data_IF_782079355911
#
_entry.id   IF_782079355911
#
_cell.length_a   1.000
_cell.length_b   1.000
_cell.length_c   1.000
_cell.angle_alpha   90.00
_cell.angle_beta   90.00
_cell.angle_gamma   90.00
#
_symmetry.space_group_name_H-M   'P 1'
#
loop_
_entity.id
_entity.type
_entity.pdbx_description
1 polymer ?
#
# COMPACT_ATOMS: atom_id res chain seq x y z
N UNK A 1 11.04 -15.75 0.58
CA UNK A 1 10.93 -15.48 -1.03
C UNK A 1 9.59 -15.58 -0.66
N UNK A 2 8.58 -13.95 -1.61
CA UNK A 2 7.11 -14.01 -1.63
C UNK A 2 6.40 -14.65 -3.07
N UNK A 3 7.54 -15.16 -4.20
CA UNK A 3 7.24 -15.49 -5.45
C UNK A 3 7.02 -17.08 -5.28
N UNK A 4 6.64 -16.85 -6.34
CA UNK A 4 6.02 -18.38 -6.79
C UNK A 4 6.88 -18.71 -8.09
N UNK A 5 7.02 -19.73 -8.90
CA UNK A 5 7.25 -19.97 -9.98
C UNK A 5 5.90 -20.19 -10.63
N UNK A 6 5.80 -19.74 -11.85
CA UNK A 6 4.84 -19.73 -12.67
C UNK A 6 4.84 -20.58 -14.39
N UNK A 7 6.04 -20.62 -14.44
CA UNK A 7 6.45 -21.49 -15.77
C UNK A 7 5.09 -22.60 -16.18
N UNK A 8 5.02 -23.29 -14.80
CA UNK A 8 4.02 -24.29 -15.68
C UNK A 8 2.63 -23.67 -15.93
N UNK A 9 2.12 -22.77 -15.37
CA UNK A 9 0.81 -21.86 -15.58
C UNK A 9 1.27 -21.35 -16.85
N UNK A 10 1.79 -20.71 -17.18
CA UNK A 10 2.58 -20.03 -18.31
C UNK A 10 2.39 -20.97 -19.55
N UNK A 11 3.82 -22.13 -19.70
CA UNK A 11 3.79 -22.89 -20.83
C UNK A 11 2.75 -24.43 -20.81
N UNK A 12 2.02 -24.72 -19.68
CA UNK A 12 1.17 -25.97 -19.47
C UNK A 12 -0.01 -25.91 -19.13
N UNK A 13 -1.03 -24.34 -19.16
CA UNK A 13 -1.92 -24.26 -18.76
C UNK A 13 -2.61 -24.41 -17.46
N UNK A 14 -1.51 -24.91 -16.60
CA UNK A 14 -1.84 -25.34 -14.91
C UNK A 14 -2.05 -24.04 -14.37
N UNK A 15 -2.87 -24.26 -13.06
CA UNK A 15 -3.69 -23.42 -12.47
C UNK A 15 -2.33 -23.21 -11.28
N UNK A 16 -2.24 -21.78 -11.20
CA UNK A 16 -1.19 -21.05 -10.47
C UNK A 16 -1.51 -21.63 -8.79
N UNK A 17 -0.68 -21.59 -7.86
CA UNK A 17 -0.31 -21.86 -6.67
C UNK A 17 -0.75 -20.02 -5.78
N UNK A 18 -0.47 -19.11 -6.35
CA UNK A 18 -0.58 -18.32 -5.63
C UNK A 18 -2.29 -17.48 -5.81
N UNK A 19 -2.70 -17.31 -4.47
CA UNK A 19 -4.01 -17.14 -4.16
C UNK A 19 -3.89 -15.44 -2.98
N UNK A 20 -2.65 -15.05 -2.95
CA UNK A 20 -2.23 -13.76 -2.09
C UNK A 20 -1.19 -12.96 -2.93
N UNK A 21 -1.85 -11.38 -2.76
CA UNK A 21 -1.40 -10.44 -3.56
C UNK A 21 -0.96 -9.70 -2.57
N UNK A 22 0.52 -9.00 -1.94
CA UNK A 22 0.45 -7.77 -1.30
C UNK A 22 0.71 -6.86 -2.62
N UNK A 23 -0.13 -5.96 -2.44
CA UNK A 23 0.60 -4.65 -3.34
C UNK A 23 1.38 -3.97 -2.60
N UNK A 24 0.74 -3.47 -1.36
CA UNK A 24 1.82 -2.47 -0.35
C UNK A 24 1.82 -2.55 0.82
N UNK A 25 2.55 -2.24 1.62
CA UNK A 25 1.99 -1.76 3.37
C UNK A 25 2.96 -1.34 3.90
N UNK A 26 2.34 0.24 4.01
CA UNK A 26 3.38 1.28 4.63
C UNK A 26 3.27 1.43 6.12
N UNK A 27 4.46 0.87 6.52
CA UNK A 27 4.68 0.78 8.17
C UNK A 27 5.05 1.81 8.48
N UNK A 28 5.25 2.63 9.54
CA UNK A 28 5.34 3.87 10.20
C UNK A 28 7.54 3.11 10.62
N UNK A 29 8.49 4.30 10.13
CA UNK A 29 7.95 5.35 9.80
C UNK A 29 7.95 5.66 8.49
N UNK A 30 7.14 6.33 8.05
CA UNK A 30 6.66 6.94 6.54
C UNK A 30 6.40 8.39 6.06
N UNK A 31 5.99 9.07 5.66
CA UNK A 31 6.20 10.26 5.15
C UNK A 31 4.64 10.56 4.55
N UNK A 32 3.54 8.90 4.17
CA UNK A 32 2.30 9.43 3.71
C UNK A 32 1.63 9.81 4.78
N UNK A 33 0.72 10.24 4.92
CA UNK A 33 0.00 10.56 5.94
C UNK A 33 -1.17 9.84 6.25
N UNK A 34 -1.43 9.51 7.69
CA UNK A 34 -2.70 8.71 8.04
C UNK A 34 -4.14 9.41 7.52
N UNK A 35 -4.94 8.26 7.47
CA UNK A 35 -5.93 9.20 6.81
C UNK A 35 -7.00 8.19 7.31
N UNK A 36 -8.50 9.02 8.12
CA UNK A 36 -9.64 8.27 9.03
C UNK A 36 -8.62 7.75 10.23
N UNK A 37 -9.83 6.95 10.91
CA UNK A 37 -9.37 6.41 12.23
C UNK A 37 -9.27 4.75 12.32
N UNK A 38 -8.29 4.05 12.73
CA UNK A 38 -8.64 2.67 13.14
C UNK A 38 -10.08 2.09 13.12
N UNK A 39 -10.34 1.02 12.01
CA UNK A 39 -11.82 0.62 12.08
C UNK A 39 -12.07 -0.66 13.12
N UNK A 40 -11.20 -0.76 13.36
CA UNK A 40 -11.11 -2.24 14.53
C UNK A 40 -9.66 -1.61 15.63
N UNK A 41 -9.34 -2.05 16.86
CA UNK A 41 -8.54 -2.25 17.72
C UNK A 41 -7.74 -3.27 17.92
N UNK A 42 -7.83 -4.27 16.78
CA UNK A 42 -7.31 -6.11 17.27
C UNK A 42 -7.13 -6.28 15.59
N UNK A 43 -7.24 -5.53 14.51
CA UNK A 43 -6.82 -5.62 13.53
C UNK A 43 -5.67 -4.57 12.99
N UNK A 44 -5.53 -4.40 11.85
CA UNK A 44 -4.37 -3.68 10.80
C UNK A 44 -4.96 -2.33 11.05
N UNK A 45 -3.99 -1.31 11.02
CA UNK A 45 -4.71 -0.30 11.78
C UNK A 45 -5.18 0.82 10.12
N UNK A 46 -6.14 0.36 9.89
CA UNK A 46 -7.08 1.06 8.69
C UNK A 46 -6.59 2.22 8.02
N UNK A 47 -5.94 3.18 9.18
CA UNK A 47 -5.51 4.87 8.95
C UNK A 47 -3.97 4.57 8.19
N UNK A 48 -3.68 3.80 8.13
CA UNK A 48 -2.19 3.42 7.86
C UNK A 48 -2.62 2.55 6.05
N UNK A 49 -1.55 3.64 5.15
CA UNK A 49 -2.08 2.94 3.71
C UNK A 49 -1.27 0.97 3.60
N UNK A 50 -1.86 0.57 2.95
CA UNK A 50 -2.11 -0.56 2.37
C UNK A 50 -2.83 -1.55 1.27
N UNK A 51 -2.58 -1.81 0.93
CA UNK A 51 -3.49 -3.27 -0.31
C UNK A 51 -3.14 -4.29 -0.15
N UNK A 52 -4.48 -5.71 -0.34
CA UNK A 52 -4.10 -6.79 0.01
C UNK A 52 -4.77 -7.64 -1.04
N UNK A 53 -4.53 -8.39 -1.86
CA UNK A 53 -5.59 -9.17 -2.84
C UNK A 53 -5.45 -10.74 -2.19
N UNK A 54 -6.54 -10.99 -2.13
CA UNK A 54 -6.50 -12.36 -2.13
C UNK A 54 -7.88 -13.00 -2.51
N UNK A 55 -7.82 -14.15 -2.85
CA UNK A 55 -8.58 -14.52 -3.83
C UNK A 55 -9.26 -13.76 -5.18
N UNK A 56 -10.54 -13.40 -4.96
CA UNK A 56 -11.41 -12.79 -5.54
C UNK A 56 -11.75 -10.81 -4.76
N UNK A 57 -10.95 -11.41 -3.40
CA UNK A 57 -11.37 -9.48 -2.85
C UNK A 57 -9.62 -8.88 -2.59
N UNK A 58 -9.93 -7.76 -2.79
CA UNK A 58 -9.33 -6.93 -2.95
C UNK A 58 -9.82 -6.06 -1.73
N UNK A 59 -9.04 -5.63 -0.64
CA UNK A 59 -8.64 -4.58 -0.07
C UNK A 59 -7.88 -3.17 0.12
N UNK A 60 -8.11 -1.84 0.26
CA UNK A 60 -7.40 -0.83 0.05
C UNK A 60 -7.34 -0.49 1.88
N UNK A 61 -6.76 0.05 2.63
CA UNK A 61 -6.88 0.66 3.46
C UNK A 61 -5.97 2.34 3.05
N UNK A 62 -6.50 3.29 4.44
CA UNK A 62 -5.40 4.45 4.44
C UNK A 62 -5.97 5.38 3.13
N UNK A 63 -4.70 6.15 2.84
CA UNK A 63 -4.53 6.93 2.37
C UNK A 63 -4.23 6.02 0.55
N UNK A 64 -5.51 6.27 -0.38
CA UNK A 64 -5.07 5.43 -1.82
C UNK A 64 -4.22 5.77 -2.86
N UNK A 65 -3.99 4.97 -3.69
CA UNK A 65 -2.38 5.57 -4.06
C UNK A 65 -2.09 6.91 -5.22
N UNK A 66 -3.33 7.44 -5.63
CA UNK A 66 -2.88 8.67 -5.91
C UNK A 66 -2.96 9.79 -5.39
N UNK A 67 -3.35 9.63 -4.11
CA UNK A 67 -3.14 10.69 -2.55
C UNK A 67 -1.70 10.95 -2.25
N UNK A 68 -0.92 11.85 -2.12
CA UNK A 68 0.48 11.84 -1.68
C UNK A 68 0.22 12.62 0.03
N UNK A 69 -0.43 13.36 -0.07
CA UNK A 69 -0.58 14.40 1.27
C UNK A 69 -2.46 14.68 1.38
N UNK A 70 -2.57 15.35 2.34
CA UNK A 70 -3.32 16.56 2.15
C UNK A 70 -2.79 17.65 3.06
N UNK A 71 -3.06 18.66 2.42
CA UNK A 71 -3.19 20.15 2.54
C UNK A 71 -3.38 20.72 4.09
N UNK A 72 -2.53 21.86 5.30
CA UNK A 72 -3.57 22.17 6.01
C UNK A 72 -5.00 22.55 5.98
N UNK A 73 -5.53 22.56 5.19
CA UNK A 73 -7.55 23.17 4.62
C UNK A 73 -7.62 21.97 4.59
N UNK A 74 -7.01 20.58 4.06
CA UNK A 74 -7.98 19.37 3.88
C UNK A 74 -7.85 19.06 2.58
N UNK A 75 -7.27 19.80 1.49
CA UNK A 75 -7.18 19.39 0.04
C UNK A 75 -6.32 18.56 -0.03
N UNK A 76 -6.42 17.90 -1.06
CA UNK A 76 -5.44 16.61 -1.71
C UNK A 76 -4.74 16.90 -2.43
N UNK A 77 -3.59 16.76 -1.90
CA UNK A 77 -2.12 16.70 -3.09
C UNK A 77 -1.68 15.45 -3.48
N UNK A 78 -2.46 15.43 -4.60
CA UNK A 78 -2.13 14.03 -5.83
C UNK A 78 -0.95 14.43 -6.61
N UNK A 79 -0.59 13.72 -7.80
CA UNK A 79 -0.35 13.29 -8.83
C UNK A 79 -1.19 13.39 -9.63
N UNK A 80 -1.74 14.01 -10.80
CA UNK A 80 -2.23 14.25 -11.56
C UNK A 80 -2.25 12.99 -12.63
N UNK A 81 -2.92 11.79 -12.48
CA UNK A 81 -3.43 10.98 -13.12
C UNK A 81 -4.30 10.74 -14.01
N UNK A 82 -4.62 10.85 -15.26
CA UNK A 82 -5.48 10.49 -15.80
C UNK A 82 -5.98 8.72 -15.73
N UNK A 83 -7.54 8.91 -15.17
CA UNK A 83 -8.23 7.64 -15.26
C UNK A 83 -8.31 7.11 -13.93
N UNK A 84 -8.51 8.39 -12.42
CA UNK A 84 -8.92 8.03 -11.21
C UNK A 84 -10.19 7.40 -11.42
N UNK A 85 -10.78 6.92 -10.02
CA UNK A 85 -12.01 6.65 -10.25
C UNK A 85 -12.45 7.66 -9.32
N UNK A 86 -13.57 8.42 -9.37
CA UNK A 86 -14.26 9.51 -8.89
C UNK A 86 -14.55 9.21 -7.45
N UNK A 87 -15.07 7.92 -7.24
CA UNK A 87 -15.47 7.53 -6.24
C UNK A 87 -14.17 7.43 -5.23
N UNK A 88 -13.06 7.68 -5.34
CA UNK A 88 -12.03 7.50 -4.51
C UNK A 88 -11.69 9.18 -4.19
N UNK A 89 -11.80 9.79 -5.00
CA UNK A 89 -11.66 11.58 -4.81
C UNK A 89 -12.51 12.63 -4.34
N UNK A 90 -13.66 11.42 -4.24
CA UNK A 90 -15.17 12.48 -4.01
C UNK A 90 -15.51 11.80 -2.28
N UNK A 91 -14.61 11.38 -1.42
CA UNK A 91 -15.52 10.78 -0.65
C UNK A 91 -14.59 11.48 0.55
N UNK A 92 -15.49 11.52 1.75
CA UNK A 92 -14.91 11.85 2.93
C UNK A 92 -13.59 11.63 3.43
N UNK A 93 -12.68 12.31 3.89
CA UNK A 93 -11.32 12.25 4.53
C UNK A 93 -11.32 10.92 5.85
N UNK A 94 -12.79 11.16 6.03
CA UNK A 94 -12.63 9.76 7.36
C UNK A 94 -13.13 8.29 6.76
N UNK A 95 -13.64 8.34 5.32
CA UNK A 95 -13.37 6.56 5.18
C UNK A 95 -11.93 6.40 4.65
N UNK A 96 -11.62 5.29 5.09
CA UNK A 96 -10.00 4.45 4.53
C UNK A 96 -10.28 3.08 4.53
N UNK A 97 -11.39 3.43 4.13
CA UNK A 97 -11.83 1.06 3.67
C UNK A 97 -12.36 1.20 2.76
N UNK A 98 -11.69 0.50 1.40
CA UNK A 98 -12.38 0.04 0.43
C UNK A 98 -12.57 -1.22 0.26
N UNK A 99 -13.15 -2.33 -0.34
CA UNK A 99 -13.18 -3.48 -0.34
C UNK A 99 -13.93 -3.88 -1.30
N UNK A 100 -13.64 -4.50 -2.62
CA UNK A 100 -13.63 -5.00 -4.12
C UNK A 100 -13.84 -6.34 -4.33
N UNK A 101 -14.68 -7.03 -4.77
CA UNK A 101 -14.47 -8.43 -5.61
C UNK A 101 -14.12 -8.17 -7.40
N UNK A 102 -12.79 -8.32 -7.44
CA UNK A 102 -12.09 -8.06 -8.75
C UNK A 102 -12.55 -8.92 -9.78
N UNK A 103 -12.58 -10.32 -9.07
CA UNK A 103 -13.19 -11.26 -10.19
C UNK A 103 -14.82 -10.72 -10.75
N UNK A 104 -15.67 -10.24 -10.42
CA UNK A 104 -16.98 -9.39 -10.40
C UNK A 104 -16.62 -8.14 -10.74
N UNK A 105 -15.67 -7.12 -10.35
CA UNK A 105 -15.86 -5.86 -10.52
C UNK A 105 -14.09 -5.50 -11.01
N UNK A 106 -13.76 -5.96 -12.00
CA UNK A 106 -12.55 -5.99 -12.28
C UNK A 106 -11.78 -4.43 -12.29
N UNK A 107 -13.08 -3.24 -12.52
CA UNK A 107 -12.73 -2.20 -12.59
C UNK A 107 -12.46 -1.56 -11.00
N UNK A 108 -13.37 -1.91 -10.19
CA UNK A 108 -13.01 -1.29 -8.73
C UNK A 108 -14.11 -0.31 -8.38
N UNK A 109 -15.40 -0.60 -9.68
CA UNK A 109 -16.02 0.45 -9.12
C UNK A 109 -17.25 1.02 -7.91
N UNK A 110 -17.28 -0.22 -8.01
CA UNK A 110 -18.28 -0.69 -6.49
C UNK A 110 -17.83 -1.13 -4.95
N UNK A 111 -17.80 -0.24 -4.87
CA UNK A 111 -17.16 -0.64 -2.99
C UNK A 111 -18.19 -1.09 -2.04
N UNK A 112 -17.46 -2.34 -1.72
CA UNK A 112 -19.00 -2.82 -1.00
C UNK A 112 -18.25 -3.48 0.27
N UNK A 113 -17.30 -2.63 1.52
CA UNK A 113 -16.86 -2.70 2.32
C UNK A 113 -17.52 -2.64 3.32
N UNK A 114 -18.85 -2.23 3.25
CA UNK A 114 -19.92 -1.95 4.45
C UNK A 114 -21.34 -3.07 4.50
N UNK A 115 -20.76 -3.83 2.94
CA UNK A 115 -21.82 -4.94 2.76
C UNK A 115 -21.13 -6.42 3.25
N UNK A 116 -19.92 -6.11 3.31
CA UNK A 116 -18.96 -7.57 3.88
C UNK A 116 -18.33 -7.54 5.02
N UNK A 117 -18.60 -6.61 6.12
CA UNK A 117 -17.65 -6.38 6.80
C UNK A 117 -16.90 -7.48 8.19
N UNK A 118 -17.49 -9.04 7.33
CA UNK A 118 -16.29 -10.28 7.57
C UNK A 118 -15.34 -10.43 6.58
N UNK A 119 -15.49 -10.53 5.79
CA UNK A 119 -14.40 -9.86 4.45
C UNK A 119 -13.37 -8.76 5.16
N UNK A 120 -13.81 -7.75 5.12
CA UNK A 120 -13.02 -6.62 5.34
C UNK A 120 -12.14 -7.08 7.07
N UNK A 121 -12.65 -7.33 7.92
CA UNK A 121 -12.29 -8.23 8.80
C UNK A 121 -10.79 -9.00 8.67
N UNK A 122 -11.31 -10.07 8.08
CA UNK A 122 -10.51 -11.34 7.46
C UNK A 122 -8.99 -10.85 6.44
N UNK A 123 -9.48 -9.56 5.75
CA UNK A 123 -8.55 -9.26 5.00
C UNK A 123 -7.31 -8.30 5.90
N UNK A 124 -8.38 -7.51 6.65
CA UNK A 124 -7.30 -6.80 7.71
C UNK A 124 -6.27 -7.51 9.16
N UNK A 125 -7.22 -8.34 9.39
CA UNK A 125 -6.08 -9.80 10.01
C UNK A 125 -5.14 -10.02 9.59
N UNK A 126 -5.37 -10.45 8.20
CA UNK A 126 -4.12 -10.74 7.01
C UNK A 126 -3.13 -9.83 7.07
N UNK A 127 -3.38 -8.26 6.94
CA UNK A 127 -2.62 -7.62 6.52
C UNK A 127 -2.19 -7.15 7.91
N UNK A 128 -2.42 -7.50 9.03
CA UNK A 128 -1.77 -6.98 10.65
C UNK A 128 -0.63 -8.63 10.80
N UNK A 129 -0.99 -9.51 10.08
CA UNK A 129 -0.38 -10.68 10.43
C UNK A 129 1.16 -10.45 9.50
N UNK A 130 1.32 -10.04 8.42
CA UNK A 130 1.70 -10.13 7.24
C UNK A 130 2.63 -8.63 8.05
N UNK A 131 2.49 -7.58 8.34
CA UNK A 131 3.23 -6.34 9.07
C UNK A 131 3.85 -6.79 10.34
N UNK A 132 3.42 -8.05 11.35
CA UNK A 132 4.07 -8.25 12.21
C UNK A 132 5.32 -9.13 11.81
N UNK A 133 5.37 -9.87 10.33
CA UNK A 133 6.28 -10.26 10.27
C UNK A 133 7.27 -9.38 9.11
N UNK A 134 6.81 -8.08 8.58
CA UNK A 134 7.52 -7.39 7.72
C UNK A 134 9.06 -6.63 8.71
N UNK A 135 9.87 -6.72 7.91
CA UNK A 135 11.29 -5.76 8.50
C UNK A 135 10.63 -4.48 9.05
N UNK A 136 11.00 -4.10 9.90
CA UNK A 136 11.00 -2.54 9.88
C UNK A 136 11.43 -1.21 8.85
N UNK A 137 10.67 -0.22 8.70
CA UNK A 137 10.71 0.85 6.83
C UNK A 137 12.25 1.45 7.94
N UNK A 138 12.74 1.00 6.60
CA UNK A 138 14.23 1.90 6.87
C UNK A 138 14.23 3.06 5.93
N UNK A 139 13.65 4.29 6.64
CA UNK A 139 13.43 5.16 5.96
C UNK A 139 14.59 7.23 6.48
N UNK A 140 15.97 6.46 5.98
CA UNK A 140 16.67 7.61 6.75
C UNK A 140 16.83 8.85 6.28
N UNK A 141 17.01 10.01 7.10
CA UNK A 141 16.96 11.24 6.26
C UNK A 141 18.24 10.98 5.13
N UNK A 142 18.71 12.03 4.55
CA UNK A 142 19.04 12.22 2.83
C UNK A 142 20.34 12.61 3.54
N UNK A 143 21.77 12.12 2.90
CA UNK A 143 23.07 11.99 3.18
C UNK A 143 23.49 13.26 2.72
N UNK A 144 23.69 14.43 3.07
CA UNK A 144 24.93 15.14 2.40
C UNK A 144 26.00 15.28 1.64
N UNK A 145 26.53 13.59 2.15
CA UNK A 145 27.70 13.44 1.14
C UNK A 145 28.00 12.49 0.03
N UNK A 146 25.98 12.84 -0.49
CA UNK A 146 25.89 11.96 -1.37
C UNK A 146 25.03 12.81 -2.66
N UNK A 147 25.00 14.64 -1.93
CA UNK A 147 24.38 15.27 -3.07
C UNK A 147 25.70 15.65 -3.90
N UNK A 148 25.30 15.89 -5.68
CA UNK A 148 26.26 15.57 -6.62
C UNK A 148 27.02 17.08 -6.93
N UNK A 149 26.81 17.97 -5.94
CA UNK A 149 27.98 19.11 -5.54
C UNK A 149 29.33 18.45 -5.56
N UNK A 150 29.28 17.85 -4.35
CA UNK A 150 30.43 16.89 -3.69
C UNK A 150 30.97 15.68 -4.93
N UNK A 151 30.52 15.73 -5.92
CA UNK A 151 30.63 14.40 -7.06
C UNK A 151 30.76 15.15 -8.25
N UNK A 152 31.16 16.26 -8.38
CA UNK A 152 31.88 17.02 -9.35
C UNK A 152 30.58 16.70 -10.90
N UNK A 153 28.97 17.15 -10.20
CA UNK A 153 27.92 17.43 -10.36
C UNK A 153 26.80 16.03 -11.16
N UNK A 154 27.75 15.04 -10.64
CA UNK A 154 27.19 13.63 -11.25
C UNK A 154 26.85 12.94 -10.12
N UNK A 155 26.13 12.08 -10.19
CA UNK A 155 25.25 11.15 -8.41
C UNK A 155 26.51 10.18 -8.50
N UNK A 156 26.85 9.86 -7.54
CA UNK A 156 28.05 8.54 -7.17
C UNK A 156 27.61 8.07 -5.87
N UNK A 157 28.49 7.19 -5.44
CA UNK A 157 28.49 6.49 -4.80
C UNK A 157 29.39 7.18 -3.65
N UNK A 158 28.92 7.05 -2.34
CA UNK A 158 29.88 7.56 -1.12
C UNK A 158 31.07 6.23 -0.40
N UNK A 159 31.91 6.01 -0.19
CA UNK A 159 32.86 5.21 0.78
C UNK A 159 32.26 5.79 2.19
N UNK A 160 30.90 4.73 2.77
CA UNK A 160 30.80 5.31 4.19
C UNK A 160 31.61 3.64 4.49
N UNK A 161 32.50 4.35 5.70
CA UNK A 161 32.78 2.71 6.93
C UNK A 161 31.59 2.69 7.06
N UNK A 162 31.44 1.17 7.44
CA UNK A 162 30.21 0.31 7.88
C UNK A 162 30.30 1.26 9.23
N UNK A 163 28.65 1.71 9.39
CA UNK A 163 27.82 2.00 10.52
C UNK A 163 26.83 1.04 10.33
N UNK A 164 27.66 -0.55 11.07
CA UNK A 164 26.65 -1.14 11.68
C UNK A 164 26.13 -0.82 13.05
N UNK A 165 25.45 -0.63 13.15
CA UNK A 165 24.22 -0.96 14.53
C UNK A 165 23.01 -1.19 14.21
#
# INVERSE_FOLDING_TARGET
MDGFDVWDVLSKDHRGTRVEIIHELVSPPSFIPRRGKGLYNDTFDTSLRASLRQGDWKIITGTPAFLLAYTEDGEPVGLDIIGVDPNIQNVSLNKNVWLYNITKDPYEVNDVADKNPGVVRHLLDRLEAIRQMAPSTMFPPPDPALYSKFHNGAWAPVDVPDKIT
#
